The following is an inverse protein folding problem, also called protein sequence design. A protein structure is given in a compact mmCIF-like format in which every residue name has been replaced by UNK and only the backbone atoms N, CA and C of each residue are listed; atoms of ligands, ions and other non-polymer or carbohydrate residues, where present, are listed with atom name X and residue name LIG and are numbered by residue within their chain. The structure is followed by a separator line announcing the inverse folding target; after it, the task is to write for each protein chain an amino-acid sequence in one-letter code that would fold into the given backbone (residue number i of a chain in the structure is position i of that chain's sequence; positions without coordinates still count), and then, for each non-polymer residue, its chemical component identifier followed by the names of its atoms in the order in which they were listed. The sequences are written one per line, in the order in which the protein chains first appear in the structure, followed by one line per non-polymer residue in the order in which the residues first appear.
data_IF_334222568113
#
_entry.id   IF_334222568113
#
_cell.length_a   1.000
_cell.length_b   1.000
_cell.length_c   1.000
_cell.angle_alpha   90.00
_cell.angle_beta   90.00
_cell.angle_gamma   90.00
#
_symmetry.space_group_name_H-M   'P 1'
#
loop_
_entity.id
_entity.type
_entity.pdbx_description
1 polymer ?
#
# COMPACT_ATOMS: atom_id res chain seq x y z
N UNK A 1 -4.51 38.57 -39.76
CA UNK A 1 -4.53 37.92 -38.33
C UNK A 1 -4.59 38.71 -37.45
N UNK A 2 -5.56 39.39 -36.68
CA UNK A 2 -5.32 40.29 -35.78
C UNK A 2 -4.76 40.48 -34.56
N UNK A 3 -3.72 41.14 -33.87
CA UNK A 3 -2.72 41.06 -32.99
C UNK A 3 -3.85 40.81 -31.88
N UNK A 4 -4.65 41.21 -31.60
CA UNK A 4 -5.89 40.58 -30.48
C UNK A 4 -6.14 38.83 -30.61
N UNK A 5 -6.24 38.71 -31.52
CA UNK A 5 -5.94 37.41 -32.11
C UNK A 5 -5.18 36.47 -31.70
N UNK A 6 -4.01 37.07 -32.12
CA UNK A 6 -2.73 35.71 -32.04
C UNK A 6 -2.68 36.04 -30.22
N UNK A 7 -2.67 36.71 -29.70
CA UNK A 7 -2.53 37.27 -28.00
C UNK A 7 -3.61 36.33 -27.51
N UNK A 8 -4.64 36.36 -28.04
CA UNK A 8 -6.05 35.09 -27.46
C UNK A 8 -5.05 33.94 -27.41
N UNK A 9 -4.97 33.35 -29.20
CA UNK A 9 -4.67 32.37 -29.31
C UNK A 9 -2.92 31.58 -28.78
N UNK A 10 -2.52 32.40 -27.93
CA UNK A 10 -1.30 32.22 -26.76
C UNK A 10 -1.40 32.06 -25.41
N UNK A 11 -2.27 32.96 -25.04
CA UNK A 11 -2.98 32.71 -23.99
C UNK A 11 -3.92 31.43 -23.46
N UNK A 12 -4.31 31.19 -24.48
CA UNK A 12 -5.46 29.40 -24.82
C UNK A 12 -4.57 28.57 -24.64
N UNK A 13 -3.41 28.88 -25.53
CA UNK A 13 -2.53 27.69 -25.41
C UNK A 13 -1.67 27.32 -24.18
N UNK A 14 -1.08 28.56 -23.58
CA UNK A 14 -0.47 28.37 -22.30
C UNK A 14 -1.66 27.67 -21.31
N UNK A 15 -3.26 28.38 -21.26
CA UNK A 15 -3.98 27.81 -20.24
C UNK A 15 -4.43 25.93 -20.22
N UNK A 16 -4.50 25.79 -22.04
CA UNK A 16 -4.11 24.22 -22.12
C UNK A 16 -2.85 23.56 -21.96
N UNK A 17 -1.50 24.18 -22.38
CA UNK A 17 -0.36 23.57 -20.94
C UNK A 17 -0.62 23.72 -19.45
N UNK A 18 -0.96 24.48 -19.28
CA UNK A 18 -1.21 24.29 -17.46
C UNK A 18 -1.86 23.50 -16.86
N UNK A 19 -3.29 23.56 -17.22
CA UNK A 19 -4.68 22.55 -17.40
C UNK A 19 -3.85 20.86 -17.61
N UNK A 20 -3.14 20.67 -18.20
CA UNK A 20 -2.88 19.09 -18.90
C UNK A 20 -1.48 19.25 -17.80
N UNK A 21 -0.63 19.96 -17.90
CA UNK A 21 0.15 19.88 -16.70
C UNK A 21 -0.08 18.95 -15.19
N UNK A 22 -1.29 20.26 -14.89
CA UNK A 22 -1.86 19.71 -13.56
C UNK A 22 -2.24 18.73 -13.73
N UNK A 23 -3.43 18.11 -14.93
CA UNK A 23 -4.08 16.86 -14.90
C UNK A 23 -2.98 16.09 -15.07
N UNK A 24 -2.17 15.72 -15.47
CA UNK A 24 -1.36 14.89 -15.73
C UNK A 24 -0.83 14.72 -14.78
N UNK A 25 -0.20 15.17 -13.74
CA UNK A 25 0.41 15.08 -12.66
C UNK A 25 -1.12 14.39 -11.37
N UNK A 26 -1.91 14.84 -11.33
CA UNK A 26 -3.04 14.49 -10.69
C UNK A 26 -3.67 12.93 -11.18
N UNK A 27 -3.24 12.10 -12.64
CA UNK A 27 -3.46 10.79 -12.71
C UNK A 27 -2.39 10.12 -12.55
N UNK A 28 -1.34 10.65 -12.19
CA UNK A 28 -0.17 9.75 -11.99
C UNK A 28 -0.49 8.83 -10.67
N UNK A 29 0.03 7.51 -11.43
CA UNK A 29 0.00 6.40 -10.07
C UNK A 29 1.09 6.62 -9.72
N UNK A 30 0.76 6.30 -7.97
CA UNK A 30 1.77 6.21 -6.54
C UNK A 30 2.01 5.06 -5.84
N UNK A 31 2.79 4.04 -5.97
CA UNK A 31 3.30 2.94 -5.78
C UNK A 31 3.86 3.32 -3.90
N UNK A 32 3.11 2.87 -2.94
CA UNK A 32 4.22 3.39 -1.56
C UNK A 32 4.03 1.72 -0.98
N UNK A 33 5.08 1.60 -0.44
CA UNK A 33 5.33 0.21 0.87
C UNK A 33 5.11 0.72 2.20
N UNK A 34 4.65 0.50 3.13
CA UNK A 34 4.71 0.48 4.22
C UNK A 34 4.17 -0.60 5.01
N UNK A 35 4.54 -0.38 6.30
CA UNK A 35 3.97 -1.59 7.31
C UNK A 35 3.30 -0.91 8.39
N UNK A 36 2.02 -1.70 8.54
CA UNK A 36 1.07 -1.10 9.94
C UNK A 36 1.07 -2.48 10.68
N UNK A 37 0.37 -1.72 12.10
CA UNK A 37 -0.29 -3.11 12.66
C UNK A 37 -1.53 -3.92 12.51
N UNK A 38 -1.92 -5.04 12.66
CA UNK A 38 -2.66 -5.70 12.76
C UNK A 38 -3.93 -5.80 13.51
N UNK A 39 -5.02 -4.90 12.95
CA UNK A 39 -6.37 -4.40 14.02
C UNK A 39 -6.89 -5.99 14.19
N UNK A 40 -7.06 -7.14 13.68
CA UNK A 40 -7.67 -8.15 13.68
C UNK A 40 -6.49 -9.31 14.37
N UNK A 41 -5.25 -9.24 14.33
CA UNK A 41 -4.47 -10.15 15.16
C UNK A 41 -3.23 -9.43 16.13
N UNK A 42 -3.18 -9.79 16.99
CA UNK A 42 -2.58 -9.44 18.40
C UNK A 42 -1.24 -9.86 17.58
N UNK A 43 -0.86 -8.05 17.76
CA UNK A 43 1.39 -7.75 17.74
C UNK A 43 1.96 -8.10 16.79
N UNK A 44 0.47 -8.41 15.55
CA UNK A 44 1.04 -8.39 14.20
C UNK A 44 1.20 -6.95 13.38
N UNK A 45 2.36 -7.42 12.87
CA UNK A 45 2.64 -6.14 11.99
C UNK A 45 2.49 -6.64 10.42
N UNK A 46 1.60 -5.47 9.61
CA UNK A 46 1.08 -6.18 7.93
C UNK A 46 2.29 -5.25 7.41
N UNK A 47 2.97 -6.03 6.22
CA UNK A 47 3.82 -5.10 5.05
C UNK A 47 2.17 -5.01 3.91
N UNK A 48 2.02 -3.63 3.50
CA UNK A 48 1.52 -3.36 2.63
C UNK A 48 1.74 -2.24 1.20
N UNK A 49 1.41 -3.30 0.05
CA UNK A 49 2.19 -2.05 -1.30
C UNK A 49 0.59 -1.95 -1.35
N UNK A 50 0.60 -0.36 -1.54
CA UNK A 50 -0.90 -0.08 -2.15
C UNK A 50 -0.53 1.49 -3.60
N UNK A 51 -1.40 0.85 -4.41
CA UNK A 51 -1.22 2.01 -5.81
C UNK A 51 -2.57 3.22 -4.68
N UNK A 52 -1.66 4.14 -3.86
CA UNK A 52 -2.17 5.54 -3.47
C UNK A 52 -2.90 6.59 -5.15
N UNK A 53 -1.97 6.48 -6.15
CA UNK A 53 -2.25 7.04 -7.24
C UNK A 53 -3.71 7.12 -8.02
N UNK A 54 -3.83 7.91 -9.12
CA UNK A 54 -5.57 7.53 -9.34
C UNK A 54 -5.46 6.93 -11.37
N UNK A 55 -4.41 6.20 -11.51
CA UNK A 55 -4.17 5.69 -12.64
C UNK A 55 -3.24 3.97 -12.56
N UNK A 56 -3.07 3.41 -13.34
CA UNK A 56 -2.75 1.97 -13.45
C UNK A 56 -1.14 2.25 -13.14
N UNK A 57 -0.64 1.55 -12.61
CA UNK A 57 1.00 1.22 -12.80
C UNK A 57 1.10 -0.14 -13.38
N UNK A 58 1.93 0.01 -15.07
CA UNK A 58 2.13 -1.78 -15.56
C UNK A 58 3.59 -2.32 -15.11
N UNK A 59 3.27 -3.22 -14.83
CA UNK A 59 5.21 -3.83 -15.16
C UNK A 59 5.51 -3.34 -13.64
N UNK A 60 5.25 -3.69 -12.72
CA UNK A 60 5.34 -3.00 -11.68
C UNK A 60 6.65 -4.07 -10.95
N UNK A 61 7.35 -3.72 -10.65
CA UNK A 61 8.66 -4.32 -10.06
C UNK A 61 8.88 -3.77 -8.85
N UNK A 62 9.47 -4.29 -7.57
CA UNK A 62 10.01 -4.00 -6.13
C UNK A 62 11.45 -4.62 -5.91
N UNK A 63 12.10 -3.81 -5.37
CA UNK A 63 13.47 -3.90 -5.11
C UNK A 63 13.49 -3.41 -3.43
N UNK A 64 14.55 -4.09 -2.92
CA UNK A 64 15.24 -3.28 -2.06
C UNK A 64 16.45 -3.63 -1.54
N UNK A 65 17.10 -2.60 -0.41
CA UNK A 65 18.82 -2.22 -0.05
C UNK A 65 19.05 -3.68 0.90
N UNK A 66 18.21 -4.23 1.38
CA UNK A 66 18.23 -5.38 1.83
C UNK A 66 17.39 -6.73 2.10
N UNK A 67 17.31 -7.67 2.16
CA UNK A 67 16.06 -9.00 2.25
C UNK A 67 15.04 -8.62 2.43
N UNK A 68 14.02 -8.39 1.89
CA UNK A 68 12.60 -8.54 2.82
C UNK A 68 12.34 -9.68 4.09
N UNK A 69 12.73 -9.45 4.82
CA UNK A 69 12.07 -10.88 5.87
C UNK A 69 10.74 -11.11 6.16
N UNK A 70 10.49 -12.57 5.76
CA UNK A 70 9.02 -13.26 5.64
C UNK A 70 8.77 -13.81 7.03
N UNK A 71 7.64 -13.61 7.30
CA UNK A 71 7.35 -14.27 8.92
C UNK A 71 8.16 -14.06 9.98
N UNK A 72 8.71 -13.04 9.79
CA UNK A 72 9.76 -12.44 10.89
C UNK A 72 8.75 -12.54 12.49
N UNK A 73 8.53 -13.82 13.13
CA UNK A 73 7.80 -13.78 13.75
C UNK A 73 8.45 -14.07 15.34
N UNK A 74 7.96 -13.20 16.98
CA UNK A 74 8.68 -12.97 17.51
C UNK A 74 8.45 -12.00 18.72
N UNK A 75 7.95 -11.93 19.94
CA UNK A 75 7.78 -10.90 20.58
C UNK A 75 9.15 -10.25 20.51
N UNK A 76 10.11 -10.80 21.59
CA UNK A 76 11.38 -10.16 21.74
C UNK A 76 12.47 -10.21 20.79
N UNK A 77 12.56 -11.48 20.08
CA UNK A 77 13.40 -11.79 19.38
C UNK A 77 12.95 -12.87 18.23
N UNK A 78 13.52 -13.52 17.12
CA UNK A 78 13.02 -14.05 16.22
C UNK A 78 12.90 -15.39 16.97
N UNK A 79 11.71 -16.04 16.58
CA UNK A 79 11.35 -17.55 17.21
C UNK A 79 11.99 -18.55 15.91
N UNK A 80 12.29 -18.53 14.79
CA UNK A 80 13.01 -19.22 13.85
C UNK A 80 14.29 -18.54 13.32
N UNK A 81 15.14 -19.57 12.46
CA UNK A 81 15.57 -18.86 11.35
C UNK A 81 14.77 -18.20 10.25
N UNK A 82 15.77 -16.64 10.23
CA UNK A 82 15.47 -15.59 9.14
C UNK A 82 15.24 -16.49 7.66
N UNK A 83 14.16 -15.68 7.29
CA UNK A 83 13.34 -16.10 6.07
C UNK A 83 13.07 -15.17 5.41
N UNK A 84 12.82 -15.00 4.00
CA UNK A 84 13.19 -13.85 3.15
C UNK A 84 11.90 -14.05 1.68
N UNK A 85 11.20 -13.57 1.30
CA UNK A 85 10.41 -13.26 0.29
C UNK A 85 11.13 -13.52 -1.09
N UNK A 86 10.91 -14.66 -0.97
CA UNK A 86 11.55 -15.57 -2.65
C UNK A 86 10.12 -15.83 -3.74
N UNK A 87 9.05 -15.26 -3.74
CA UNK A 87 7.76 -15.36 -4.33
C UNK A 87 7.13 -14.14 -4.04
N UNK A 88 6.14 -14.46 -5.26
CA UNK A 88 4.64 -13.37 -4.87
C UNK A 88 5.51 -12.45 -5.60
N UNK A 89 4.93 -10.73 -5.47
CA UNK A 89 5.18 -9.63 -6.09
C UNK A 89 6.92 -9.44 -5.97
N UNK A 90 7.04 -9.61 -4.52
CA UNK A 90 8.89 -9.72 -4.55
C UNK A 90 9.80 -10.40 -5.09
N UNK A 91 9.29 -10.93 -5.82
CA UNK A 91 10.17 -11.63 -6.96
C UNK A 91 9.51 -11.40 -8.38
N UNK A 92 8.69 -11.66 -8.62
CA UNK A 92 7.76 -12.01 -10.26
C UNK A 92 7.15 -10.22 -10.59
N UNK A 93 7.22 -9.38 -9.65
CA UNK A 93 6.47 -8.14 -9.78
C UNK A 93 4.82 -8.11 -10.26
N UNK A 94 4.12 -7.28 -11.12
CA UNK A 94 2.73 -7.03 -11.42
C UNK A 94 2.64 -6.81 -12.49
N UNK A 95 2.07 -7.26 -13.75
CA UNK A 95 1.70 -6.74 -14.94
C UNK A 95 1.09 -5.64 -14.57
N UNK A 96 -0.09 -5.52 -13.69
CA UNK A 96 -1.19 -4.24 -13.68
C UNK A 96 -1.06 -4.23 -12.65
N UNK A 97 -1.28 -2.83 -11.90
CA UNK A 97 -1.74 -2.13 -10.56
C UNK A 97 -2.64 -1.40 -10.67
N UNK A 98 -3.77 -1.84 -10.99
CA UNK A 98 -4.98 -0.77 -10.62
C UNK A 98 -4.58 0.07 -9.53
N UNK A 99 -5.16 1.58 -9.35
CA UNK A 99 -5.42 2.59 -8.38
C UNK A 99 -6.42 2.30 -7.46
N UNK A 100 -5.84 2.39 -6.29
CA UNK A 100 -6.75 1.70 -4.61
C UNK A 100 -6.51 0.58 -4.74
N UNK A 101 -5.69 -0.59 -5.58
CA UNK A 101 -5.97 -1.59 -5.23
C UNK A 101 -4.48 -2.08 -3.70
N UNK A 102 -4.49 -2.97 -3.26
CA UNK A 102 -3.46 -3.35 -2.19
C UNK A 102 -2.56 -4.90 -2.38
N UNK A 103 -1.65 -5.11 -1.94
CA UNK A 103 -1.25 -6.55 -1.82
C UNK A 103 -0.75 -6.20 -0.02
N UNK A 104 -1.19 -7.54 0.73
CA UNK A 104 -1.24 -7.03 2.03
C UNK A 104 -0.59 -8.66 2.65
N UNK A 105 0.75 -8.81 2.91
CA UNK A 105 1.04 -10.09 4.62
C UNK A 105 1.61 -9.39 5.30
N UNK A 106 1.16 -10.43 6.23
CA UNK A 106 1.93 -10.82 7.19
C UNK A 106 3.52 -10.43 7.49
N UNK A 107 3.48 -9.67 7.61
CA UNK A 107 4.87 -9.48 7.76
C UNK A 107 5.94 -10.02 8.59
N UNK A 108 5.28 -9.78 10.15
CA UNK A 108 6.10 -10.49 11.20
C UNK A 108 5.74 -10.15 12.65
N UNK A 109 6.16 -9.93 13.72
CA UNK A 109 5.88 -9.27 14.80
C UNK A 109 7.08 -8.34 15.37
N UNK A 110 7.07 -7.43 15.83
CA UNK A 110 7.51 -6.01 16.13
C UNK A 110 9.49 -6.93 16.75
N UNK A 111 9.40 -7.24 17.52
CA UNK A 111 10.37 -7.97 18.44
C UNK A 111 11.66 -9.04 17.17
N UNK A 112 10.61 -10.14 16.42
CA UNK A 112 11.30 -10.86 14.72
C UNK A 112 11.49 -10.05 13.80
N UNK A 113 10.64 -8.66 13.55
CA UNK A 113 10.89 -8.25 12.52
C UNK A 113 12.56 -7.28 13.17
N UNK A 114 12.39 -6.55 14.10
CA UNK A 114 13.75 -5.67 14.72
C UNK A 114 14.98 -6.28 14.35
N UNK A 115 15.01 -7.74 14.87
CA UNK A 115 16.17 -8.70 14.75
C UNK A 115 16.32 -9.15 13.34
N UNK A 116 15.23 -9.42 12.14
CA UNK A 116 15.60 -10.06 10.74
C UNK A 116 16.08 -9.00 9.93
N UNK A 117 15.96 -7.49 10.48
CA UNK A 117 16.48 -6.54 9.74
C UNK A 117 17.75 -5.78 10.50
N UNK A 118 18.36 -6.55 11.51
CA UNK A 118 19.07 -6.15 12.62
C UNK A 118 19.21 -4.80 12.81
N UNK A 119 17.39 -3.84 13.17
CA UNK A 119 17.37 -2.95 13.89
C UNK A 119 17.93 -1.55 12.55
N UNK A 120 17.82 -2.15 11.16
CA UNK A 120 18.35 -0.64 10.75
C UNK A 120 16.87 -0.54 9.75
N UNK A 121 16.39 0.39 8.94
CA UNK A 121 15.69 0.60 8.28
C UNK A 121 15.28 -0.08 6.79
N UNK A 122 14.62 -0.30 6.30
CA UNK A 122 14.61 -1.12 4.55
C UNK A 122 13.84 0.07 4.20
N UNK A 123 14.82 0.26 2.67
CA UNK A 123 14.44 1.19 1.78
C UNK A 123 14.15 0.32 0.17
N UNK A 124 12.97 0.39 -0.06
CA UNK A 124 11.91 -0.08 -0.97
C UNK A 124 11.62 0.88 -1.95
N UNK A 125 12.26 -0.02 -3.37
CA UNK A 125 12.15 1.08 -4.68
C UNK A 125 11.25 0.26 -5.50
N UNK A 126 10.00 0.85 -5.68
CA UNK A 126 9.17 0.30 -6.79
C UNK A 126 9.11 0.60 -8.21
N UNK A 127 9.91 0.37 -9.37
CA UNK A 127 9.40 0.59 -10.22
C UNK A 127 8.28 0.35 -11.21
N UNK A 128 7.66 1.16 -11.96
CA UNK A 128 6.53 1.16 -13.06
C UNK A 128 6.34 1.76 -14.23
N UNK A 129 6.01 1.49 -15.18
CA UNK A 129 5.59 1.90 -16.12
C UNK A 129 3.88 2.98 -16.19
N UNK A 130 4.07 4.20 -16.19
CA UNK A 130 3.24 4.85 -16.75
C UNK A 130 3.11 5.33 -17.54
N UNK A 131 1.48 5.29 -17.87
CA UNK A 131 0.94 5.34 -19.43
C UNK A 131 0.43 7.17 -19.54
N UNK A 132 1.28 7.95 -19.72
CA UNK A 132 0.53 9.17 -20.01
C UNK A 132 -0.80 9.28 -20.57
N UNK A 133 -1.83 10.91 -19.82
CA UNK A 133 -2.93 10.59 -20.03
C UNK A 133 -3.15 11.17 -21.77
N UNK A 134 -3.69 11.11 -22.89
CA UNK A 134 -3.71 10.78 -24.52
C UNK A 134 -3.01 9.88 -25.05
N UNK A 135 -2.32 8.95 -23.95
CA UNK A 135 -1.48 7.73 -24.43
C UNK A 135 -0.45 7.82 -25.78
N UNK A 136 0.09 9.45 -25.72
CA UNK A 136 1.20 9.64 -26.50
C UNK A 136 2.14 9.11 -26.55
N UNK A 137 2.89 8.77 -24.85
CA UNK A 137 4.45 7.96 -24.60
C UNK A 137 3.94 7.29 -22.97
N UNK A 138 4.87 6.62 -22.89
CA UNK A 138 5.09 5.83 -21.53
C UNK A 138 6.27 6.18 -20.89
N UNK A 139 6.50 6.96 -19.51
CA UNK A 139 7.23 6.72 -18.87
C UNK A 139 7.92 5.71 -17.80
N UNK A 140 8.72 5.45 -17.45
CA UNK A 140 9.12 5.04 -15.99
C UNK A 140 9.50 5.70 -15.02
N UNK A 141 8.45 5.15 -14.03
CA UNK A 141 8.79 6.08 -12.69
C UNK A 141 9.32 4.90 -11.62
N UNK A 142 9.80 5.58 -10.37
CA UNK A 142 10.98 4.84 -9.30
C UNK A 142 9.93 5.96 -8.35
N UNK A 143 9.26 5.01 -7.71
CA UNK A 143 8.81 5.78 -6.07
C UNK A 143 9.33 4.51 -5.30
N UNK A 144 10.09 5.47 -3.97
CA UNK A 144 11.29 5.24 -2.99
C UNK A 144 10.04 4.63 -1.63
N UNK A 145 10.11 3.94 -1.07
CA UNK A 145 9.52 4.14 0.39
C UNK A 145 10.34 3.53 1.18
N UNK A 146 10.39 4.01 3.00
CA UNK A 146 11.21 4.03 3.54
C UNK A 146 10.76 3.29 4.76
N UNK A 147 11.07 1.91 5.53
CA UNK A 147 10.54 1.32 6.78
C UNK A 147 11.29 1.29 7.39
N UNK A 148 11.50 2.35 8.67
CA UNK A 148 11.57 1.66 10.32
C UNK A 148 10.72 0.80 11.01
N UNK A 149 11.26 -0.04 11.52
CA UNK A 149 9.94 -0.66 12.32
C UNK A 149 9.52 -0.12 13.25
N UNK A 150 11.05 0.71 14.15
CA UNK A 150 11.01 1.24 15.66
C UNK A 150 10.11 2.85 15.76
N UNK A 151 9.40 3.24 14.26
CA UNK A 151 7.98 3.36 14.30
C UNK A 151 6.71 3.14 15.20
N UNK A 152 7.13 1.59 14.70
CA UNK A 152 6.00 1.04 15.53
C UNK A 152 5.92 0.36 16.69
N UNK A 153 6.74 1.00 17.29
CA UNK A 153 7.38 0.55 18.81
C UNK A 153 5.94 0.72 20.03
N UNK A 154 5.31 2.04 19.92
CA UNK A 154 4.45 2.23 20.89
C UNK A 154 3.37 2.21 20.11
N UNK A 155 3.08 1.96 18.79
CA UNK A 155 1.41 1.74 18.28
C UNK A 155 0.14 0.62 18.99
N UNK A 156 -0.59 0.82 19.09
CA UNK A 156 -1.36 -0.02 20.08
C UNK A 156 -1.68 -1.48 19.39
N UNK A 157 -1.21 -2.31 19.83
CA UNK A 157 -1.20 -3.83 19.18
C UNK A 157 -2.83 -4.21 19.57
N UNK A 158 -3.76 -4.41 18.27
CA UNK A 158 -5.21 -5.09 18.49
C UNK A 158 -4.75 -5.91 19.92
N UNK A 159 -5.85 -6.27 20.84
CA UNK A 159 -5.60 -7.02 22.34
C UNK A 159 -6.63 -8.23 21.49
N UNK A 160 -7.26 -8.69 20.02
CA UNK A 160 -7.73 -9.80 19.54
C UNK A 160 -8.94 -9.38 19.82
N UNK A 161 -9.42 -8.47 21.13
CA UNK A 161 -11.01 -8.37 21.63
C UNK A 161 -11.89 -8.01 20.80
N UNK A 162 -11.61 -7.16 19.35
CA UNK A 162 -12.87 -6.46 18.20
C UNK A 162 -13.08 -8.05 17.69
N UNK A 163 -12.34 -9.07 16.91
CA UNK A 163 -12.86 -10.12 17.15
C UNK A 163 -13.86 -11.22 17.91
N UNK A 164 -13.47 -10.87 19.06
CA UNK A 164 -14.51 -11.46 19.99
C UNK A 164 -15.87 -10.80 19.71
N UNK A 165 -15.75 -9.32 20.18
CA UNK A 165 -16.70 -8.31 20.07
C UNK A 165 -17.69 -8.50 18.69
N UNK A 166 -16.81 -8.61 17.88
CA UNK A 166 -17.86 -9.08 16.20
C UNK A 166 -18.44 -10.57 16.47
N UNK A 167 -18.19 -11.60 17.30
CA UNK A 167 -18.41 -13.02 17.12
C UNK A 167 -19.72 -12.43 17.97
N UNK A 168 -19.59 -11.97 19.27
CA UNK A 168 -20.81 -11.70 20.19
C UNK A 168 -21.84 -11.14 19.56
N UNK A 169 -21.58 -10.29 18.91
CA UNK A 169 -22.54 -9.34 18.13
C UNK A 169 -23.21 -10.24 17.24
N UNK A 170 -22.37 -11.39 16.48
CA UNK A 170 -23.29 -12.18 15.31
C UNK A 170 -24.08 -13.15 16.03
N UNK A 171 -23.56 -13.64 17.64
CA UNK A 171 -24.33 -14.77 18.07
C UNK A 171 -26.00 -13.11 18.78
N UNK A 172 -26.04 -12.47 18.88
CA UNK A 172 -27.10 -11.99 19.40
C UNK A 172 -27.55 -11.81 18.22
N UNK A 173 -27.41 -11.29 17.10
CA UNK A 173 -28.22 -10.97 15.77
C UNK A 173 -28.64 -12.38 15.45
N UNK A 174 -28.38 -13.70 15.26
CA UNK A 174 -28.75 -15.21 15.49
C UNK A 174 -30.28 -15.14 16.07
N UNK A 175 -29.59 -14.90 17.59
CA UNK A 175 -30.84 -14.90 18.65
C UNK A 175 -32.40 -14.25 18.42
N UNK A 176 -31.59 -12.79 17.69
CA UNK A 176 -32.72 -11.62 17.33
C UNK A 176 -33.50 -12.29 16.57
N UNK A 177 -32.84 -13.00 15.30
CA UNK A 177 -33.42 -13.44 14.04
C UNK A 177 -34.30 -14.79 14.34
N UNK A 178 -33.89 -15.21 15.25
CA UNK A 178 -34.74 -16.74 16.09
C UNK A 178 -36.34 -16.27 16.79
N UNK A 179 -35.90 -14.93 17.17
CA UNK A 179 -37.51 -15.18 17.88
C UNK A 179 -38.65 -14.80 16.88
N UNK A 180 -39.79 -15.81 16.83
CA UNK A 180 -41.02 -15.10 16.23
C UNK A 180 -41.24 -13.83 16.50
N UNK A 181 -41.58 -12.62 15.46
CA UNK A 181 -42.39 -11.60 15.12
C UNK A 181 -43.72 -12.37 15.95
N UNK A 182 -43.56 -11.49 17.53
CA UNK A 182 -45.24 -11.67 18.23
C UNK A 182 -45.96 -10.83 17.26
N UNK A 183 -46.94 -10.99 16.69
CA UNK A 183 -47.65 -10.52 15.98
C UNK A 183 -48.91 -9.94 16.55
N UNK A 184 -48.72 -8.74 16.35
CA UNK A 184 -50.07 -8.05 17.17
C UNK A 184 -51.00 -8.23 16.66
#
# INVERSE_FOLDING_TARGET
MNTITIFTLIISLMALLVTYAVFKSDQQPQIIVFALPHYGKQSFIQLQIKNIGKSIAYNVQISSDQPIPKRAFGIKKLNASKDYFDSGIFKHGVKVFPPNQSYIYDWGQYGGLREALDNNPITMKVTYWYQHPLNLWKTQITDISIIDINELEALPSSDGGFIEQLQNINKELKILNTKPEKKL
#
